data_IF_705234297792
#
_entry.id   IF_705234297792
#
_cell.length_a   1.000
_cell.length_b   1.000
_cell.length_c   1.000
_cell.angle_alpha   90.00
_cell.angle_beta   90.00
_cell.angle_gamma   90.00
#
_symmetry.space_group_name_H-M   'P 1'
#
loop_
_entity.id
_entity.type
_entity.pdbx_description
1 polymer ?
#
# COMPACT_ATOMS: atom_id res chain seq x y z
N UNK A 1 43.22 -2.82 -9.42
CA UNK A 1 41.90 -1.93 -9.69
C UNK A 1 40.61 -2.26 -9.11
N UNK A 2 40.09 -3.16 -8.27
CA UNK A 2 39.09 -3.74 -8.10
C UNK A 2 38.38 -3.76 -6.34
N UNK A 3 39.55 -3.32 -5.52
CA UNK A 3 39.61 -3.38 -4.41
C UNK A 3 38.24 -2.80 -3.79
N UNK A 4 37.94 -1.27 -3.96
CA UNK A 4 36.87 -0.30 -3.80
C UNK A 4 35.71 -0.52 -4.60
N UNK A 5 35.37 -1.20 -5.36
CA UNK A 5 33.92 -1.89 -5.74
C UNK A 5 32.87 -1.47 -5.06
N UNK A 6 33.14 -2.69 -4.33
CA UNK A 6 32.35 -3.40 -3.10
C UNK A 6 32.19 -2.45 -2.17
N UNK A 7 31.17 -1.63 -1.95
CA UNK A 7 31.14 -0.44 -0.74
C UNK A 7 30.11 -1.07 -0.08
N UNK A 8 30.04 -0.93 1.02
CA UNK A 8 28.89 -1.14 2.10
C UNK A 8 27.30 -0.79 1.78
N UNK A 9 27.72 0.51 1.23
CA UNK A 9 25.95 0.82 0.93
C UNK A 9 25.49 0.43 -0.36
N UNK A 10 26.42 0.32 -1.09
CA UNK A 10 26.81 -1.37 -2.21
C UNK A 10 25.62 -2.23 -2.21
N UNK A 11 26.09 -2.90 -1.05
CA UNK A 11 25.53 -4.10 -0.33
C UNK A 11 24.48 -3.99 0.25
N UNK A 12 24.13 -2.53 0.65
CA UNK A 12 22.99 -2.46 1.45
C UNK A 12 21.58 -2.08 0.74
N UNK A 13 22.26 -1.36 -0.62
CA UNK A 13 21.18 -0.86 -1.65
C UNK A 13 20.61 -2.39 -2.31
N UNK A 14 21.69 -3.23 -2.43
CA UNK A 14 21.24 -4.59 -3.34
C UNK A 14 20.23 -5.56 -2.15
N UNK A 15 20.85 -5.49 -1.10
CA UNK A 15 20.01 -6.43 -0.64
C UNK A 15 18.62 -5.80 -0.24
N UNK A 16 18.73 -4.24 0.01
CA UNK A 16 16.78 -3.94 0.63
C UNK A 16 16.39 -3.93 -1.24
N UNK A 17 17.05 -3.80 -2.29
CA UNK A 17 15.99 -3.97 -3.09
C UNK A 17 15.31 -5.43 -3.46
N UNK A 18 16.31 -6.63 -3.37
CA UNK A 18 16.08 -7.51 -3.42
C UNK A 18 14.87 -7.87 -2.24
N UNK A 19 15.03 -7.69 -0.79
CA UNK A 19 14.42 -7.47 0.39
C UNK A 19 12.58 -7.24 0.00
N UNK A 20 12.74 -5.61 -0.91
CA UNK A 20 11.57 -5.06 -1.27
C UNK A 20 10.75 -5.60 -2.46
N UNK A 21 11.46 -6.52 -3.71
CA UNK A 21 11.13 -7.00 -4.01
C UNK A 21 10.33 -8.20 -3.57
N UNK A 22 11.21 -9.24 -3.04
CA UNK A 22 10.60 -10.35 -2.19
C UNK A 22 8.79 -10.11 -1.32
N UNK A 23 8.87 -8.79 -0.89
CA UNK A 23 8.07 -8.90 0.21
C UNK A 23 6.70 -7.96 -0.95
N UNK A 24 7.16 -7.40 -1.65
CA UNK A 24 6.26 -7.51 -2.98
C UNK A 24 5.69 -8.26 -3.51
N UNK A 25 6.60 -9.45 -3.71
CA UNK A 25 6.02 -10.47 -4.49
C UNK A 25 4.97 -11.34 -3.32
N UNK A 26 5.27 -11.63 -2.15
CA UNK A 26 4.86 -12.56 -1.03
C UNK A 26 2.77 -11.24 -0.63
N UNK A 27 3.11 -10.10 -0.87
CA UNK A 27 2.16 -9.33 -0.61
C UNK A 27 0.84 -8.92 -1.77
N UNK A 28 1.31 -9.25 -3.18
CA UNK A 28 1.05 -8.52 -4.12
C UNK A 28 -0.50 -9.70 -4.41
N UNK A 29 -1.51 -9.41 -3.75
CA UNK A 29 -2.62 -10.03 -4.06
C UNK A 29 -3.93 -9.65 -4.81
N UNK A 30 -4.76 -9.75 -5.24
CA UNK A 30 -5.68 -8.79 -5.83
C UNK A 30 -6.54 -9.03 -4.36
N UNK A 31 -7.05 -7.32 -4.26
CA UNK A 31 -8.08 -6.80 -3.42
C UNK A 31 -9.75 -6.46 -4.01
N UNK A 32 -10.79 -6.56 -3.14
CA UNK A 32 -12.01 -6.63 -3.71
C UNK A 32 -12.46 -5.59 -2.34
N UNK A 33 -12.91 -4.76 -2.77
CA UNK A 33 -14.31 -3.73 -1.63
C UNK A 33 -15.07 -4.72 -0.95
N UNK A 34 -15.54 -5.13 0.10
CA UNK A 34 -16.41 -6.01 1.07
C UNK A 34 -17.60 -4.82 0.85
N UNK A 35 -17.89 -3.59 0.71
CA UNK A 35 -18.72 -2.96 1.25
C UNK A 35 -19.81 -2.32 -0.29
N UNK A 36 -20.24 -1.89 0.00
CA UNK A 36 -21.71 -1.31 -0.98
C UNK A 36 -21.52 0.05 -1.20
N UNK A 37 -21.05 1.39 -1.94
CA UNK A 37 -20.77 2.51 -1.56
C UNK A 37 -19.48 2.98 -1.15
N UNK A 38 -19.29 4.13 -0.95
CA UNK A 38 -18.45 4.66 0.20
C UNK A 38 -18.58 4.35 1.76
N UNK A 39 -17.64 3.26 2.28
CA UNK A 39 -17.78 3.45 3.39
C UNK A 39 -17.74 4.34 4.66
N UNK A 40 -18.20 4.29 6.06
CA UNK A 40 -18.47 5.83 6.71
C UNK A 40 -16.89 5.91 7.34
N UNK A 41 -15.57 6.15 7.09
CA UNK A 41 -14.54 6.25 7.35
C UNK A 41 -14.32 6.86 9.06
N UNK A 42 -15.11 7.45 9.34
CA UNK A 42 -15.17 8.30 10.75
C UNK A 42 -15.30 7.82 11.79
N UNK A 43 -16.18 7.30 11.49
CA UNK A 43 -16.69 5.85 12.80
C UNK A 43 -15.34 4.69 13.08
N UNK A 44 -14.62 4.53 11.90
CA UNK A 44 -13.64 3.76 12.03
C UNK A 44 -12.24 4.10 12.27
N UNK A 45 -12.07 5.31 12.75
CA UNK A 45 -10.77 5.91 13.03
C UNK A 45 -9.84 6.15 11.95
N UNK A 46 -10.45 5.82 10.77
CA UNK A 46 -9.59 5.55 9.27
C UNK A 46 -9.07 7.34 8.90
N UNK A 47 -10.23 8.06 9.32
CA UNK A 47 -9.85 9.42 8.97
C UNK A 47 -8.84 10.34 10.69
N UNK A 48 -8.51 10.83 10.19
CA UNK A 48 -7.71 11.70 11.35
C UNK A 48 -8.41 13.06 11.66
N UNK A 49 -8.78 13.17 13.03
CA UNK A 49 -9.82 13.53 14.09
C UNK A 49 -9.59 14.79 13.37
N UNK A 50 -8.23 15.69 13.38
CA UNK A 50 -7.82 16.85 13.38
C UNK A 50 -7.32 16.86 11.52
N UNK A 51 -8.39 18.09 11.12
CA UNK A 51 -8.07 18.52 9.86
C UNK A 51 -6.71 19.20 9.74
N UNK A 52 -5.24 18.76 8.90
CA UNK A 52 -4.06 19.09 8.66
C UNK A 52 -3.95 18.91 7.20
N UNK A 53 -3.01 19.53 6.60
CA UNK A 53 -2.35 19.31 5.20
C UNK A 53 -1.90 17.89 5.08
N UNK A 54 -1.53 16.91 5.93
CA UNK A 54 -1.23 15.74 6.13
C UNK A 54 -2.52 14.98 6.27
N UNK A 55 -3.69 15.47 6.73
CA UNK A 55 -3.96 14.34 6.95
C UNK A 55 -5.70 14.35 5.64
N UNK A 56 -5.18 15.09 4.66
CA UNK A 56 -6.26 15.49 3.62
C UNK A 56 -5.42 14.50 2.41
N UNK A 57 -4.18 14.09 2.49
CA UNK A 57 -3.03 13.47 1.76
C UNK A 57 -3.59 12.08 2.00
N UNK A 58 -3.57 11.77 3.60
CA UNK A 58 -3.48 10.23 3.95
C UNK A 58 -5.22 9.71 3.67
N UNK A 59 -6.40 10.73 3.45
CA UNK A 59 -7.71 10.43 3.11
C UNK A 59 -7.63 10.52 1.52
N UNK A 60 -7.21 10.68 0.94
CA UNK A 60 -6.94 10.88 -0.50
C UNK A 60 -6.38 9.69 -0.95
N UNK A 61 -5.55 9.19 -0.01
CA UNK A 61 -4.93 7.74 -0.68
C UNK A 61 -5.37 6.87 0.12
N UNK A 62 -6.01 6.61 0.71
CA UNK A 62 -7.13 5.52 1.39
C UNK A 62 -7.85 5.48 0.08
N UNK A 63 -8.78 6.42 -0.10
CA UNK A 63 -9.64 6.29 -1.10
C UNK A 63 -9.63 6.11 -2.54
N UNK A 64 -8.12 6.54 -3.15
CA UNK A 64 -7.58 6.37 -4.28
C UNK A 64 -7.67 4.86 -4.06
N UNK A 65 -7.27 4.38 -3.40
CA UNK A 65 -6.63 3.26 -3.43
C UNK A 65 -7.73 1.75 -3.06
N UNK A 66 -9.08 2.07 -2.45
CA UNK A 66 -10.18 1.66 -1.86
C UNK A 66 -11.17 1.71 -3.76
N UNK A 67 -10.48 3.03 -4.47
CA UNK A 67 -11.32 2.70 -5.85
C UNK A 67 -10.70 1.88 -6.59
N UNK A 68 -9.70 1.37 -6.27
CA UNK A 68 -9.11 0.44 -7.97
C UNK A 68 -8.83 -0.91 -7.10
N UNK A 69 -9.89 -1.59 -5.80
CA UNK A 69 -9.43 -2.48 -5.77
C UNK A 69 -10.92 -3.09 -5.57
N UNK A 70 -11.00 -3.76 -7.11
CA UNK A 70 -12.15 -4.14 -7.93
C UNK A 70 -12.02 -5.82 -7.83
N UNK A 71 -11.09 -6.53 -7.69
CA UNK A 71 -10.40 -7.94 -7.71
C UNK A 71 -9.97 -8.35 -8.63
N UNK A 72 -9.86 -7.50 -9.79
CA UNK A 72 -9.23 -7.39 -11.21
C UNK A 72 -7.33 -6.79 -11.04
N UNK A 73 -7.14 -5.70 -9.92
CA UNK A 73 -6.03 -5.29 -9.84
C UNK A 73 -5.24 -5.79 -8.73
N UNK A 74 -3.82 -6.31 -9.31
CA UNK A 74 -3.09 -6.45 -8.07
C UNK A 74 -2.53 -5.16 -6.98
N UNK A 75 -2.14 -5.37 -5.76
CA UNK A 75 -1.64 -4.16 -5.05
C UNK A 75 -0.26 -3.32 -5.79
N UNK A 76 0.54 -4.27 -6.65
CA UNK A 76 0.91 -3.63 -7.82
C UNK A 76 0.84 -2.51 -8.54
N UNK A 77 -0.05 -3.27 -8.86
CA UNK A 77 -0.86 -2.68 -10.41
C UNK A 77 -1.55 -1.35 -9.38
N UNK A 78 -2.36 -1.01 -8.61
CA UNK A 78 -3.01 -0.06 -8.02
C UNK A 78 -1.67 1.04 -7.41
N UNK A 79 -0.36 0.47 -6.96
CA UNK A 79 0.13 1.33 -6.24
C UNK A 79 1.20 2.15 -7.36
N UNK A 80 0.99 1.32 -8.54
CA UNK A 80 1.36 2.17 -10.02
C UNK A 80 0.71 3.10 -10.24
N UNK A 81 -0.65 3.02 -10.20
CA UNK A 81 -1.72 3.83 -10.65
C UNK A 81 -2.08 4.96 -9.49
N UNK A 82 -1.69 5.09 -8.27
CA UNK A 82 -1.76 6.30 -7.76
C UNK A 82 -0.80 6.44 -7.07
N UNK A 83 0.80 6.20 -8.03
CA UNK A 83 1.76 6.55 -7.96
C UNK A 83 2.58 6.87 -6.64
N UNK A 84 2.48 5.66 -5.55
CA UNK A 84 3.44 5.38 -4.35
C UNK A 84 4.03 4.32 -4.33
N UNK A 85 4.93 4.17 -3.32
CA UNK A 85 5.08 2.76 -3.38
C UNK A 85 4.42 1.44 -2.52
N UNK A 86 4.41 0.29 -3.30
CA UNK A 86 3.79 -0.62 -2.59
C UNK A 86 4.05 -1.03 -1.57
N UNK A 87 5.39 -0.74 -0.82
CA UNK A 87 5.47 -0.63 1.04
C UNK A 87 4.48 -0.13 1.62
N UNK A 88 4.65 1.35 1.17
CA UNK A 88 3.47 2.46 2.07
C UNK A 88 1.77 1.60 2.03
N UNK A 89 1.34 0.76 1.23
CA UNK A 89 0.21 0.54 1.29
C UNK A 89 0.13 -0.99 2.31
N UNK A 90 1.04 -1.51 2.47
CA UNK A 90 0.68 -2.88 3.61
C UNK A 90 -0.09 -2.23 4.79
N UNK A 91 0.52 -1.34 5.64
CA UNK A 91 -0.16 -0.81 6.74
C UNK A 91 -1.61 -0.49 6.70
N UNK A 92 -1.73 0.11 5.37
CA UNK A 92 -3.06 0.55 4.85
C UNK A 92 -3.82 -0.64 4.68
N UNK A 93 -3.70 -1.70 3.41
CA UNK A 93 -4.48 -2.74 3.61
C UNK A 93 -4.91 -3.37 4.81
N UNK A 94 -4.08 -3.92 5.73
CA UNK A 94 -3.81 -4.46 7.30
C UNK A 94 -5.01 -3.66 8.04
N UNK A 95 -5.27 -2.79 7.73
CA UNK A 95 -5.86 -1.63 8.47
C UNK A 95 -7.17 -1.92 7.71
N UNK A 96 -7.49 -1.85 6.53
CA UNK A 96 -9.05 -2.14 5.74
C UNK A 96 -9.47 -3.27 5.66
N UNK A 97 -8.56 -4.19 6.13
CA UNK A 97 -8.67 -5.72 6.19
C UNK A 97 -9.38 -5.65 7.63
N UNK A 98 -8.89 -5.13 8.69
CA UNK A 98 -9.56 -5.49 9.88
C UNK A 98 -10.33 -4.76 10.48
N UNK A 99 -10.79 -3.87 9.34
CA UNK A 99 -12.62 -3.35 9.44
C UNK A 99 -13.56 -3.49 8.28
N UNK A 100 -13.49 -4.98 7.91
CA UNK A 100 -14.16 -5.68 6.77
C UNK A 100 -14.37 -5.07 5.90
N UNK A 101 -13.09 -4.07 5.04
CA UNK A 101 -13.69 -3.17 4.07
C UNK A 101 -13.20 -3.50 2.59
N UNK A 102 -12.07 -4.37 2.88
CA UNK A 102 -11.43 -4.94 1.43
C UNK A 102 -10.83 -6.58 2.08
N UNK A 103 -11.52 -7.24 1.00
CA UNK A 103 -11.04 -8.53 0.92
C UNK A 103 -10.18 -9.39 0.00
N UNK A 104 -9.39 -10.32 0.26
CA UNK A 104 -8.72 -11.04 -0.39
C UNK A 104 -9.78 -11.68 -1.90
N UNK A 105 -9.20 -11.12 -3.50
CA UNK A 105 -10.10 -11.24 -4.51
C UNK A 105 -9.28 -13.00 -4.77
N UNK A 106 -10.12 -14.58 -4.79
CA UNK A 106 -9.84 -15.32 -5.83
C UNK A 106 -8.95 -15.48 -7.05
#
# INVERSE_FOLDING_TARGET
NLMDVVTPKGLEGGYLALKYALELIEKNEKLKVSVLCEPQMGKRGLYPTLSTKKSGDEARMIMNFMSYCDGNHSVLEIAEKINVPSWELYDLIEKLKNHDLIESAD
#
